data_IF_149064357398
#
_entry.id   IF_149064357398
#
_cell.length_a   1.000
_cell.length_b   1.000
_cell.length_c   1.000
_cell.angle_alpha   90.00
_cell.angle_beta   90.00
_cell.angle_gamma   90.00
#
_symmetry.space_group_name_H-M   'P 1'
#
loop_
_entity.id
_entity.type
_entity.pdbx_description
1 polymer ?
#
# COMPACT_ATOMS: atom_id res chain seq x y z
N UNK A 1 -37.46 -8.74 13.07
CA UNK A 1 -36.98 -9.25 14.04
C UNK A 1 -36.68 -10.65 14.38
N UNK A 2 -37.33 -11.34 14.06
CA UNK A 2 -36.90 -12.82 13.72
C UNK A 2 -35.91 -13.10 12.42
N UNK A 3 -36.26 -12.37 11.44
CA UNK A 3 -34.99 -12.37 9.98
C UNK A 3 -33.17 -11.91 10.64
N UNK A 4 -33.64 -10.77 11.46
CA UNK A 4 -32.39 -10.24 11.89
C UNK A 4 -31.94 -11.12 13.06
N UNK A 5 -32.13 -11.86 13.45
CA UNK A 5 -31.59 -13.58 14.82
C UNK A 5 -31.55 -14.27 13.84
N UNK A 6 -32.17 -14.68 12.70
CA UNK A 6 -32.16 -15.94 11.89
C UNK A 6 -30.56 -15.53 11.41
N UNK A 7 -30.07 -14.43 10.79
CA UNK A 7 -29.51 -13.85 10.04
C UNK A 7 -27.71 -13.87 11.12
N UNK A 8 -28.21 -13.05 12.16
CA UNK A 8 -27.23 -13.10 12.87
C UNK A 8 -26.82 -14.85 13.76
N UNK A 9 -27.88 -15.64 13.57
CA UNK A 9 -27.34 -16.85 13.83
C UNK A 9 -26.42 -17.74 13.13
N UNK A 10 -27.23 -17.51 11.65
CA UNK A 10 -26.07 -18.00 10.13
C UNK A 10 -24.55 -17.26 10.34
N UNK A 11 -25.09 -15.83 10.65
CA UNK A 11 -23.48 -15.68 10.78
C UNK A 11 -22.19 -15.76 11.57
N UNK A 12 -22.95 -16.16 12.95
CA UNK A 12 -22.32 -16.46 14.00
C UNK A 12 -21.65 -18.17 13.80
N UNK A 13 -22.43 -18.98 13.47
CA UNK A 13 -22.03 -20.23 12.60
C UNK A 13 -21.06 -20.33 11.93
N UNK A 14 -21.27 -19.78 10.78
CA UNK A 14 -20.29 -19.41 9.58
C UNK A 14 -18.75 -18.74 10.50
N UNK A 15 -18.70 -18.17 11.23
CA UNK A 15 -17.85 -17.70 12.24
C UNK A 15 -16.97 -18.98 12.89
N UNK A 16 -18.10 -19.76 13.57
CA UNK A 16 -17.86 -20.69 14.39
C UNK A 16 -17.11 -21.88 13.59
N UNK A 17 -17.62 -22.26 12.43
CA UNK A 17 -17.10 -23.18 11.40
C UNK A 17 -15.38 -22.45 10.95
N UNK A 18 -15.17 -21.21 10.59
CA UNK A 18 -13.97 -20.74 10.28
C UNK A 18 -13.16 -21.08 11.43
N UNK A 19 -13.40 -20.38 12.88
CA UNK A 19 -12.42 -20.14 13.50
C UNK A 19 -12.14 -21.80 14.82
N UNK A 20 -13.00 -22.20 14.99
CA UNK A 20 -13.22 -23.55 15.74
C UNK A 20 -11.78 -24.09 15.70
N UNK A 21 -11.02 -24.38 14.61
CA UNK A 21 -10.14 -25.23 14.44
C UNK A 21 -8.94 -24.81 15.60
N UNK A 22 -8.87 -23.47 15.48
CA UNK A 22 -7.53 -22.91 16.14
C UNK A 22 -8.19 -22.25 17.18
N UNK A 23 -9.14 -21.86 17.37
CA UNK A 23 -9.54 -20.81 18.50
C UNK A 23 -11.42 -21.65 19.58
N UNK A 24 -11.08 -21.40 21.06
CA UNK A 24 -12.26 -21.09 21.34
C UNK A 24 -13.09 -20.22 21.66
N UNK A 25 -14.20 -20.39 21.01
CA UNK A 25 -15.24 -19.24 20.72
C UNK A 25 -16.20 -19.06 22.04
N UNK A 26 -16.57 -18.29 22.48
CA UNK A 26 -17.11 -17.76 23.42
C UNK A 26 -18.51 -16.51 22.87
N UNK A 27 -19.54 -16.91 22.95
CA UNK A 27 -20.51 -16.37 22.03
C UNK A 27 -21.44 -15.52 22.97
N UNK A 28 -21.34 -13.78 23.75
CA UNK A 28 -22.15 -13.57 24.30
C UNK A 28 -22.87 -12.92 23.59
N UNK A 29 -24.52 -12.51 23.74
CA UNK A 29 -25.42 -11.12 23.14
C UNK A 29 -24.97 -9.73 23.81
N UNK A 30 -25.32 -8.68 23.12
CA UNK A 30 -24.80 -7.11 23.65
C UNK A 30 -25.79 -6.93 24.99
N UNK A 31 -26.90 -7.74 25.05
CA UNK A 31 -28.07 -7.60 26.45
C UNK A 31 -27.63 -8.63 27.28
N UNK A 32 -27.18 -9.85 27.20
CA UNK A 32 -26.44 -10.26 27.96
C UNK A 32 -24.58 -9.97 28.49
N UNK A 33 -24.31 -9.83 27.84
CA UNK A 33 -22.99 -8.87 27.87
C UNK A 33 -23.22 -7.84 28.91
N UNK A 34 -23.99 -6.99 28.59
CA UNK A 34 -24.41 -5.95 29.31
C UNK A 34 -24.86 -6.18 30.96
N UNK A 35 -24.82 -6.99 31.06
CA UNK A 35 -25.59 -7.75 32.48
C UNK A 35 -24.21 -8.84 33.07
N UNK A 36 -23.40 -9.29 32.92
CA UNK A 36 -21.99 -9.63 33.26
C UNK A 36 -21.37 -8.93 34.03
N UNK A 37 -20.69 -8.93 35.10
CA UNK A 37 -19.68 -8.59 35.77
C UNK A 37 -18.35 -9.09 35.50
N UNK A 38 -17.86 -9.26 34.14
CA UNK A 38 -16.86 -9.76 34.39
C UNK A 38 -15.43 -8.37 34.80
N UNK A 39 -13.95 -8.78 34.77
CA UNK A 39 -12.93 -7.94 35.32
C UNK A 39 -13.02 -6.74 34.11
N UNK A 40 -13.55 -5.84 34.28
CA UNK A 40 -13.75 -4.43 33.42
C UNK A 40 -12.65 -5.01 31.66
N UNK A 41 -13.61 -4.98 30.86
CA UNK A 41 -13.05 -4.76 29.44
C UNK A 41 -12.51 -3.15 30.00
N UNK A 42 -10.60 -2.90 29.40
CA UNK A 42 -10.58 -2.04 29.90
C UNK A 42 -10.95 -0.95 29.61
N UNK A 43 -11.56 0.13 30.79
CA UNK A 43 -12.37 1.09 30.53
C UNK A 43 -11.66 1.85 29.06
N UNK A 44 -10.40 2.08 29.14
CA UNK A 44 -9.51 2.59 28.18
C UNK A 44 -9.49 2.11 26.61
N UNK A 45 -10.17 0.93 26.32
CA UNK A 45 -10.37 0.44 24.87
C UNK A 45 -11.31 0.73 24.93
N UNK A 46 -10.73 1.76 23.49
CA UNK A 46 -11.54 2.72 22.25
C UNK A 46 -11.54 2.04 21.43
N UNK A 47 -12.57 2.26 21.16
CA UNK A 47 -13.40 1.54 19.60
C UNK A 47 -12.25 1.47 18.48
N UNK A 48 -11.90 0.49 17.40
CA UNK A 48 -10.80 0.76 16.53
C UNK A 48 -10.62 1.91 15.76
N UNK A 49 -9.85 2.08 15.59
CA UNK A 49 -9.71 3.34 14.81
C UNK A 49 -8.83 2.48 13.50
N UNK A 50 -10.00 1.87 12.53
CA UNK A 50 -9.45 1.13 11.36
C UNK A 50 -8.23 1.85 10.39
N UNK A 51 -8.10 3.09 10.31
CA UNK A 51 -6.94 4.28 10.04
C UNK A 51 -5.55 3.55 10.64
N UNK A 52 -5.82 3.27 11.98
CA UNK A 52 -4.35 2.67 12.86
C UNK A 52 -3.04 1.89 12.38
N UNK A 53 -4.12 0.82 11.30
CA UNK A 53 -3.50 -0.18 10.38
C UNK A 53 -2.80 0.68 9.17
N UNK A 54 -2.79 1.49 8.81
CA UNK A 54 -1.74 2.16 8.41
C UNK A 54 -0.48 3.16 9.04
N UNK A 55 -1.00 3.17 10.43
CA UNK A 55 0.20 3.34 11.06
C UNK A 55 1.64 2.64 11.07
N UNK A 56 3.04 3.26 11.20
CA UNK A 56 3.99 2.33 10.82
C UNK A 56 4.47 2.23 9.57
N UNK A 57 5.45 2.32 8.67
CA UNK A 57 5.73 2.40 7.51
C UNK A 57 5.72 0.68 7.16
N UNK A 58 5.40 0.74 5.97
CA UNK A 58 6.05 -1.48 5.58
C UNK A 58 7.17 -1.92 5.82
N UNK A 59 7.69 -1.07 6.90
CA UNK A 59 8.86 -1.53 7.12
C UNK A 59 9.43 -2.05 9.20
N UNK A 60 8.04 -1.49 9.41
CA UNK A 60 8.43 -1.47 11.27
C UNK A 60 8.25 -2.83 11.53
N UNK A 61 8.65 -3.55 12.70
CA UNK A 61 8.05 -4.68 13.05
C UNK A 61 7.14 -5.52 14.02
N UNK A 62 5.93 -4.67 13.55
CA UNK A 62 4.38 -4.59 14.22
C UNK A 62 4.26 -5.83 14.75
N UNK A 63 4.11 -5.66 16.36
CA UNK A 63 3.88 -6.21 17.28
C UNK A 63 1.91 -6.02 17.15
N UNK A 64 0.64 -6.72 16.93
CA UNK A 64 -0.18 -6.65 16.82
C UNK A 64 -0.96 -6.71 17.85
N UNK A 65 -2.08 -5.62 18.18
CA UNK A 65 -2.35 -5.31 18.99
C UNK A 65 -4.11 -5.48 19.15
N UNK A 66 -4.55 -5.74 17.86
CA UNK A 66 -6.09 -6.04 17.49
C UNK A 66 -6.59 -6.42 15.89
N UNK A 67 -7.61 -7.10 15.57
CA UNK A 67 -8.26 -8.38 14.61
C UNK A 67 -9.19 -7.73 13.77
N UNK A 68 -8.89 -8.24 12.74
CA UNK A 68 -9.97 -7.58 11.76
C UNK A 68 -9.94 -9.13 10.58
N UNK A 69 -11.08 -9.81 10.80
CA UNK A 69 -11.41 -11.17 9.99
C UNK A 69 -11.93 -10.88 8.64
N UNK A 70 -10.95 -10.79 7.86
CA UNK A 70 -10.83 -11.54 6.70
C UNK A 70 -9.69 -11.06 5.77
N UNK A 71 -8.61 -10.91 7.11
CA UNK A 71 -6.78 -11.37 6.39
C UNK A 71 -6.21 -12.27 6.14
N UNK A 72 -5.87 -11.94 4.78
CA UNK A 72 -5.11 -13.20 4.52
C UNK A 72 -3.59 -13.34 5.30
N UNK A 73 -3.32 -11.74 6.14
CA UNK A 73 -2.17 -11.90 7.19
C UNK A 73 -2.53 -12.86 8.03
N UNK A 74 -3.85 -13.10 8.61
CA UNK A 74 -3.37 -13.96 9.88
C UNK A 74 -3.98 -15.13 9.50
N UNK A 75 -4.46 -15.77 8.43
CA UNK A 75 -4.05 -16.63 7.63
C UNK A 75 -2.87 -17.22 7.44
N UNK A 76 -2.14 -16.03 6.81
CA UNK A 76 -0.71 -16.83 6.64
C UNK A 76 0.03 -16.72 8.07
N UNK A 77 0.23 -15.95 8.94
CA UNK A 77 0.52 -16.19 10.31
C UNK A 77 0.18 -17.82 11.00
N UNK A 78 -1.29 -18.35 10.80
CA UNK A 78 -1.51 -19.19 11.26
C UNK A 78 -1.23 -20.22 10.26
N UNK A 79 -1.05 -20.35 9.07
CA UNK A 79 -0.14 -21.49 8.08
C UNK A 79 1.47 -21.73 8.64
N UNK A 80 1.93 -20.43 9.16
CA UNK A 80 3.32 -20.26 9.65
C UNK A 80 3.48 -21.46 11.37
N UNK A 81 2.40 -21.33 11.73
CA UNK A 81 2.28 -22.13 12.77
C UNK A 81 1.75 -20.98 14.28
N UNK A 82 1.79 -19.75 14.05
CA UNK A 82 1.52 -18.56 15.04
C UNK A 82 -0.05 -19.62 15.56
N UNK A 83 -0.24 -19.30 17.47
CA UNK A 83 -1.47 -19.49 17.76
C UNK A 83 -2.46 -17.99 18.19
N UNK A 84 -4.19 -17.99 17.74
CA UNK A 84 -4.60 -16.88 17.33
C UNK A 84 -5.01 -17.24 19.07
N UNK A 85 -4.75 -16.15 20.14
CA UNK A 85 -5.09 -16.24 21.69
C UNK A 85 -5.96 -15.74 21.91
N UNK A 86 -6.47 -14.40 21.55
CA UNK A 86 -7.53 -13.77 21.67
C UNK A 86 -8.35 -12.91 20.32
N UNK A 87 -9.35 -12.58 20.25
CA UNK A 87 -9.99 -11.70 19.44
C UNK A 87 -11.33 -11.03 20.09
N UNK A 88 -10.59 -9.31 19.65
CA UNK A 88 -11.61 -8.27 20.58
C UNK A 88 -12.51 -7.57 19.67
N UNK A 89 -12.24 -7.16 18.49
CA UNK A 89 -13.34 -6.68 17.82
C UNK A 89 -13.57 -7.91 16.14
N UNK A 90 -14.16 -7.68 15.49
CA UNK A 90 -14.48 -8.71 14.28
C UNK A 90 -15.35 -7.85 13.61
N UNK A 91 -14.67 -7.45 12.30
CA UNK A 91 -15.58 -6.96 10.89
C UNK A 91 -15.43 -7.96 9.75
N UNK A 92 -16.72 -8.40 9.41
CA UNK A 92 -17.16 -9.50 8.37
C UNK A 92 -17.50 -9.08 7.04
N UNK A 93 -17.15 -9.53 5.97
CA UNK A 93 -17.82 -8.79 4.46
C UNK A 93 -18.45 -10.17 3.92
N UNK A 94 -19.95 -10.15 3.70
CA UNK A 94 -20.57 -11.32 3.31
C UNK A 94 -20.46 -11.69 1.85
N UNK A 95 -20.12 -10.65 1.39
CA UNK A 95 -19.89 -10.44 -0.06
C UNK A 95 -18.38 -10.29 -0.65
N UNK A 96 -17.72 -10.66 -1.04
CA UNK A 96 -16.59 -10.23 -1.70
C UNK A 96 -16.84 -10.80 -3.48
N UNK A 97 -15.95 -9.68 -4.01
CA UNK A 97 -15.46 -9.77 -5.72
C UNK A 97 -13.75 -9.72 -5.75
N UNK A 98 -13.60 -10.39 -7.05
CA UNK A 98 -12.07 -10.18 -7.69
C UNK A 98 -12.02 -9.10 -9.11
N UNK A 99 -13.66 -8.78 -9.16
CA UNK A 99 -13.54 -8.35 -10.76
C UNK A 99 -14.14 -6.30 -10.88
N UNK A 100 -14.28 -6.22 -9.13
CA UNK A 100 -14.93 -4.73 -9.15
C UNK A 100 -13.66 -3.41 -9.74
N UNK A 101 -12.48 -4.09 -9.79
CA UNK A 101 -11.36 -3.08 -10.67
C UNK A 101 -11.23 -3.91 -11.30
N UNK A 102 -11.45 -4.94 -12.04
CA UNK A 102 -10.46 -5.50 -12.88
C UNK A 102 -10.76 -4.74 -14.51
N UNK A 103 -11.60 -4.06 -14.80
CA UNK A 103 -11.66 -3.34 -15.94
C UNK A 103 -11.08 -1.89 -15.76
N UNK A 104 -10.51 -1.14 -14.73
CA UNK A 104 -9.71 -0.11 -14.08
C UNK A 104 -8.32 -0.74 -14.45
N UNK A 105 -8.34 -1.46 -13.47
CA UNK A 105 -6.86 -1.95 -13.26
C UNK A 105 -6.27 -2.09 -14.95
N UNK A 106 -6.68 -3.31 -15.82
CA UNK A 106 -6.52 -3.33 -17.43
C UNK A 106 -6.30 -2.76 -17.89
N UNK A 107 -7.53 -1.45 -18.05
CA UNK A 107 -7.45 -0.32 -19.01
C UNK A 107 -6.06 0.43 -18.72
N UNK A 108 -5.88 0.80 -17.68
CA UNK A 108 -4.41 1.45 -17.06
C UNK A 108 -3.30 0.57 -17.58
N UNK A 109 -3.37 -0.60 -17.39
CA UNK A 109 -2.39 -1.63 -17.19
C UNK A 109 -1.89 -1.27 -18.56
N UNK A 110 -2.72 -1.69 -19.67
CA UNK A 110 -2.90 -1.21 -21.18
C UNK A 110 -2.11 -0.39 -21.67
N UNK A 111 -2.42 0.90 -21.39
CA UNK A 111 -2.14 2.14 -21.74
C UNK A 111 -0.62 2.41 -21.20
N UNK A 112 -0.22 1.57 -20.00
CA UNK A 112 0.71 1.91 -18.96
C UNK A 112 1.85 0.92 -20.22
N UNK A 113 2.04 0.21 -20.55
CA UNK A 113 2.28 -1.37 -21.27
C UNK A 113 2.80 -0.55 -22.48
N UNK A 114 1.86 -0.46 -23.55
CA UNK A 114 1.88 0.58 -24.98
C UNK A 114 2.49 1.81 -25.02
N UNK A 115 2.52 2.33 -24.06
CA UNK A 115 3.36 3.43 -23.19
C UNK A 115 5.30 3.31 -23.19
N UNK A 116 4.73 2.26 -22.86
CA UNK A 116 6.43 1.35 -22.23
C UNK A 116 6.83 1.77 -23.53
N UNK A 117 6.55 0.92 -24.61
CA UNK A 117 7.67 0.71 -25.56
C UNK A 117 8.14 -0.38 -25.27
N UNK A 118 8.67 -0.44 -26.21
CA UNK A 118 10.07 -1.66 -26.24
C UNK A 118 11.42 -1.15 -25.68
N UNK A 119 12.28 -1.58 -25.23
CA UNK A 119 13.68 -1.52 -25.02
C UNK A 119 14.29 -0.05 -25.83
N UNK A 120 13.94 -0.27 -26.91
CA UNK A 120 14.42 1.07 -27.54
C UNK A 120 13.85 2.12 -26.90
N UNK A 121 14.39 2.91 -25.76
CA UNK A 121 14.09 4.34 -26.08
C UNK A 121 14.77 5.08 -26.72
N UNK A 122 14.37 6.01 -27.18
CA UNK A 122 14.22 7.19 -28.75
C UNK A 122 15.77 7.65 -27.97
N UNK A 123 16.25 7.84 -26.98
CA UNK A 123 17.48 8.41 -26.98
C UNK A 123 19.28 7.75 -27.36
N UNK A 124 18.13 6.39 -27.45
CA UNK A 124 19.54 5.63 -27.78
C UNK A 124 19.25 4.69 -28.72
N UNK A 125 17.90 4.38 -29.67
CA UNK A 125 17.64 3.54 -31.06
C UNK A 125 17.13 4.65 -32.07
N UNK A 126 17.67 4.50 -33.08
CA UNK A 126 17.22 5.13 -34.53
C UNK A 126 16.31 4.47 -35.16
N UNK A 127 16.09 3.14 -34.76
CA UNK A 127 15.05 2.05 -35.63
C UNK A 127 14.17 1.76 -34.98
N UNK A 128 12.68 1.68 -35.66
CA UNK A 128 11.10 1.35 -35.30
C UNK A 128 11.48 -0.27 -34.62
N UNK A 129 12.00 -0.37 -33.71
CA UNK A 129 12.10 -1.52 -32.63
C UNK A 129 10.60 -2.43 -32.24
N UNK A 130 9.45 -1.67 -33.29
CA UNK A 130 8.44 -3.07 -32.57
C UNK A 130 8.40 -4.21 -33.53
N UNK A 131 9.44 -4.37 -34.74
CA UNK A 131 9.77 -5.28 -35.36
C UNK A 131 11.04 -6.52 -34.75
N UNK A 132 11.52 -5.66 -33.82
CA UNK A 132 12.47 -7.01 -33.15
C UNK A 132 12.52 -8.38 -32.17
N UNK A 133 12.79 -9.18 -32.26
CA UNK A 133 12.60 -10.02 -31.72
C UNK A 133 12.29 -10.22 -30.58
N UNK A 134 12.68 -9.81 -29.58
CA UNK A 134 12.57 -9.69 -28.29
C UNK A 134 11.24 -8.84 -27.87
N UNK A 135 11.27 -7.64 -28.71
CA UNK A 135 10.01 -7.06 -28.45
C UNK A 135 8.66 -7.56 -28.60
N UNK A 136 8.56 -8.17 -29.91
CA UNK A 136 7.14 -9.14 -29.99
C UNK A 136 7.39 -10.55 -28.93
N UNK A 137 8.35 -11.58 -28.60
CA UNK A 137 8.23 -12.26 -27.27
C UNK A 137 7.66 -11.41 -26.15
N UNK A 138 8.09 -10.15 -25.81
CA UNK A 138 7.43 -9.68 -24.83
C UNK A 138 6.04 -9.26 -24.95
N UNK A 139 5.55 -8.71 -26.21
CA UNK A 139 4.38 -8.46 -26.42
C UNK A 139 3.46 -10.05 -26.76
N UNK A 140 3.71 -10.99 -26.80
CA UNK A 140 2.86 -12.16 -26.84
C UNK A 140 2.87 -12.70 -25.47
N UNK A 141 3.97 -12.69 -24.76
CA UNK A 141 3.79 -13.15 -23.53
C UNK A 141 2.65 -11.95 -22.49
N UNK A 142 2.58 -10.58 -22.86
CA UNK A 142 1.65 -10.30 -21.71
C UNK A 142 0.20 -10.28 -22.47
N UNK A 143 0.44 -11.26 -23.95
CA UNK A 143 -1.35 -10.97 -24.59
C UNK A 143 -1.84 -12.13 -24.05
N UNK A 144 -0.60 -12.95 -24.21
CA UNK A 144 -1.03 -14.34 -23.66
C UNK A 144 -1.05 -14.84 -21.65
N UNK A 145 -0.99 -13.94 -21.46
CA UNK A 145 -0.93 -14.00 -19.74
C UNK A 145 -1.50 -12.70 -19.42
N UNK A 146 -2.67 -12.04 -19.64
CA UNK A 146 -3.24 -10.96 -19.62
C UNK A 146 -4.68 -11.03 -20.05
N UNK A 147 -5.58 -10.12 -18.74
CA UNK A 147 -6.93 -10.25 -19.92
C UNK A 147 -7.20 -9.12 -20.97
N UNK A 148 -6.24 -7.69 -20.85
CA UNK A 148 -6.86 -7.69 -21.77
C UNK A 148 -5.58 -7.56 -22.82
N UNK A 149 -6.25 -6.58 -24.15
CA UNK A 149 -5.72 -7.36 -25.92
C UNK A 149 -4.70 -5.24 -25.84
N UNK A 150 -3.41 -6.29 -25.73
CA UNK A 150 -2.25 -4.93 -26.18
C UNK A 150 -2.42 -5.13 -27.67
N UNK A 151 -2.80 -3.72 -27.81
CA UNK A 151 -2.42 -3.49 -29.54
C UNK A 151 -1.18 -3.28 -29.71
N UNK A 152 -0.39 -3.76 -30.83
CA UNK A 152 0.68 -3.88 -31.06
C UNK A 152 1.32 -2.86 -31.87
N UNK A 153 -0.06 -2.21 -32.53
CA UNK A 153 0.35 -0.85 -33.01
C UNK A 153 0.32 0.08 -32.77
N UNK A 154 -0.16 0.46 -31.47
CA UNK A 154 -0.12 0.81 -30.18
C UNK A 154 1.11 1.34 -29.29
N UNK A 155 2.12 0.15 -29.20
CA UNK A 155 2.87 0.25 -28.31
C UNK A 155 4.19 0.95 -29.25
N UNK A 156 4.32 1.52 -28.62
CA UNK A 156 5.41 3.19 -28.75
C UNK A 156 5.68 3.96 -27.56
N UNK A 157 6.64 4.17 -26.96
CA UNK A 157 7.55 4.91 -26.25
C UNK A 157 7.14 6.48 -25.82
N UNK A 158 6.56 6.30 -24.93
CA UNK A 158 5.59 7.88 -24.78
C UNK A 158 5.80 7.97 -23.36
N UNK A 159 6.79 9.05 -22.68
CA UNK A 159 6.47 8.61 -21.12
C UNK A 159 6.06 9.89 -20.71
N UNK A 160 5.35 10.58 -21.43
CA UNK A 160 4.02 11.39 -20.45
C UNK A 160 2.72 10.64 -20.39
N UNK A 161 2.30 9.57 -21.20
CA UNK A 161 1.13 8.87 -21.09
C UNK A 161 1.62 7.50 -20.05
N UNK A 162 2.76 7.15 -20.27
CA UNK A 162 2.98 6.41 -19.34
C UNK A 162 2.86 6.77 -17.74
N UNK A 163 3.38 8.14 -18.17
CA UNK A 163 3.44 8.43 -16.40
C UNK A 163 1.43 8.79 -15.82
N UNK A 164 1.06 9.34 -16.37
CA UNK A 164 -0.56 9.48 -16.49
C UNK A 164 -1.04 7.99 -16.03
N UNK A 165 -0.79 6.57 -16.95
CA UNK A 165 -1.27 5.97 -16.62
C UNK A 165 -0.90 5.28 -15.32
N UNK A 166 0.21 5.17 -15.00
CA UNK A 166 0.84 4.74 -13.75
C UNK A 166 0.49 5.40 -12.44
N UNK A 167 0.38 7.00 -12.57
CA UNK A 167 -0.34 8.08 -12.10
C UNK A 167 -2.00 7.30 -11.35
N UNK A 168 -2.81 6.77 -12.43
CA UNK A 168 -3.92 6.84 -12.31
C UNK A 168 -4.15 5.38 -11.48
N UNK A 169 -3.08 4.02 -12.12
CA UNK A 169 -2.83 2.84 -10.85
C UNK A 169 -2.62 3.39 -9.78
N UNK A 170 -1.93 3.64 -9.60
CA UNK A 170 -1.34 4.23 -8.16
C UNK A 170 -1.86 4.90 -6.92
N UNK A 171 -3.15 5.91 -7.66
CA UNK A 171 -3.84 6.40 -7.12
C UNK A 171 -5.17 6.27 -6.54
N UNK A 172 -5.39 5.29 -7.10
CA UNK A 172 -6.97 4.72 -6.65
C UNK A 172 -6.80 4.15 -5.24
N UNK A 173 -6.17 3.53 -4.90
CA UNK A 173 -6.07 2.89 -3.66
C UNK A 173 -5.59 4.16 -2.69
N UNK A 174 -5.16 5.02 -2.64
CA UNK A 174 -4.56 6.18 -1.78
C UNK A 174 -5.90 6.71 -1.66
N UNK A 175 -6.53 7.06 -2.95
CA UNK A 175 -7.94 7.92 -2.77
C UNK A 175 -8.75 7.29 -1.80
N UNK A 176 -9.27 5.81 -2.09
CA UNK A 176 -9.93 5.12 -0.73
C UNK A 176 -9.48 5.06 1.07
N UNK A 177 -8.31 5.38 0.63
CA UNK A 177 -7.38 5.37 2.31
C UNK A 177 -7.11 6.61 2.73
N UNK A 178 -7.68 7.71 1.48
CA UNK A 178 -7.76 9.26 2.06
C UNK A 178 -8.53 9.70 3.50
N UNK A 179 -7.90 10.66 3.90
CA UNK A 179 -8.96 10.84 5.69
C UNK A 179 -9.81 12.16 4.75
N UNK A 180 -10.85 11.72 5.62
CA UNK A 180 -12.12 12.49 5.06
C UNK A 180 -12.04 14.29 5.87
N UNK A 181 -11.62 14.01 7.31
CA UNK A 181 -11.31 15.40 7.82
C UNK A 181 -9.94 15.60 7.60
N UNK A 182 -9.90 16.93 6.76
CA UNK A 182 -8.51 17.52 6.26
C UNK A 182 -8.56 18.52 6.65
N UNK A 183 -7.16 19.29 7.60
CA UNK A 183 -7.39 20.92 8.23
C UNK A 183 -7.50 21.46 7.19
N UNK A 184 -8.91 22.70 7.31
CA UNK A 184 -8.71 23.61 6.97
C UNK A 184 -7.89 24.98 7.17
N UNK A 185 -7.68 26.15 5.95
CA UNK A 185 -7.04 26.82 5.97
C UNK A 185 -7.88 27.93 5.57
N UNK A 186 -7.56 29.23 6.34
CA UNK A 186 -8.70 30.53 5.98
C UNK A 186 -7.49 31.70 6.03
N UNK A 187 -7.27 32.60 5.20
CA UNK A 187 -6.41 33.38 5.47
C UNK A 187 -8.11 34.53 5.83
N UNK A 188 -7.37 35.46 6.91
CA UNK A 188 -8.48 36.10 7.91
C UNK A 188 -8.23 37.30 7.32
N UNK A 189 -9.06 38.34 6.96
CA UNK A 189 -8.43 39.89 6.50
C UNK A 189 -9.16 41.03 8.06
N UNK A 190 -9.56 40.25 9.21
CA UNK A 190 -9.71 41.02 10.03
C UNK A 190 -10.42 40.18 11.28
N UNK A 191 -10.74 40.94 12.45
CA UNK A 191 -10.58 40.13 14.26
C UNK A 191 -12.08 39.59 13.74
N UNK A 192 -13.66 39.89 12.98
CA UNK A 192 -14.78 39.42 12.53
C UNK A 192 -14.34 37.66 12.16
N UNK A 193 -13.81 37.36 11.25
CA UNK A 193 -13.63 36.81 10.43
C UNK A 193 -12.92 35.28 11.22
N UNK A 194 -11.94 36.07 12.30
CA UNK A 194 -11.05 35.10 12.60
C UNK A 194 -12.40 34.72 14.12
N UNK A 195 -13.16 35.61 14.46
CA UNK A 195 -13.81 35.43 15.75
C UNK A 195 -14.95 34.44 15.20
N UNK A 196 -15.56 34.26 14.06
CA UNK A 196 -16.40 33.52 13.74
C UNK A 196 -15.36 32.17 13.26
N UNK A 197 -14.84 31.78 13.10
CA UNK A 197 -13.61 30.64 13.32
C UNK A 197 -13.39 29.89 14.54
N UNK A 198 -12.73 30.70 15.34
CA UNK A 198 -12.31 30.95 17.20
C UNK A 198 -13.73 29.97 17.58
N UNK A 199 -14.55 30.52 17.69
CA UNK A 199 -15.54 30.28 18.42
C UNK A 199 -17.10 29.46 17.61
N UNK A 200 -16.12 28.90 16.98
CA UNK A 200 -17.24 28.14 15.97
C UNK A 200 -17.41 26.75 16.95
N UNK A 201 -18.45 26.34 17.05
CA UNK A 201 -18.83 24.93 18.11
C UNK A 201 -18.57 23.62 16.99
N UNK A 202 -18.35 24.06 15.72
CA UNK A 202 -17.96 22.72 14.52
C UNK A 202 -16.74 22.15 14.52
N UNK A 203 -15.62 23.71 15.65
CA UNK A 203 -14.31 23.71 15.16
C UNK A 203 -13.54 22.90 16.31
N UNK A 204 -12.32 22.33 15.86
CA UNK A 204 -11.40 21.78 17.07
C UNK A 204 -10.17 21.98 16.24
N UNK A 205 -8.83 21.91 16.90
CA UNK A 205 -7.54 22.03 16.96
C UNK A 205 -7.19 23.47 16.42
N UNK A 206 -7.76 24.33 16.37
CA UNK A 206 -7.19 25.93 16.04
C UNK A 206 -6.69 26.42 16.32
N UNK A 207 -6.01 26.88 15.37
CA UNK A 207 -4.25 27.60 15.01
C UNK A 207 -4.45 28.64 14.44
N UNK A 208 -4.03 29.93 15.04
CA UNK A 208 -3.93 30.83 14.37
C UNK A 208 -1.91 31.60 14.06
N UNK A 209 -1.75 31.91 12.65
CA UNK A 209 -0.60 32.18 12.35
C UNK A 209 -0.68 33.72 11.90
N UNK A 210 -0.23 34.91 12.88
CA UNK A 210 -0.12 36.07 12.07
C UNK A 210 1.00 36.15 10.33
N UNK A 211 0.85 36.51 9.24
CA UNK A 211 1.47 36.44 8.73
C UNK A 211 1.92 37.99 8.27
N UNK A 212 1.11 38.66 8.28
CA UNK A 212 1.58 40.02 8.26
C UNK A 212 0.50 40.81 8.67
N UNK A 213 0.41 42.57 9.24
CA UNK A 213 -0.35 43.02 9.70
C UNK A 213 -2.09 42.96 9.55
N UNK A 214 -2.38 42.56 8.46
CA UNK A 214 -3.80 42.83 7.79
C UNK A 214 -4.06 41.36 7.97
N UNK A 215 -2.92 40.34 7.68
CA UNK A 215 -3.33 38.52 7.34
C UNK A 215 -3.26 37.81 8.83
N UNK A 216 -4.28 37.30 9.02
CA UNK A 216 -3.85 35.99 9.87
C UNK A 216 -4.03 34.98 9.09
N UNK A 217 -3.06 33.55 8.99
CA UNK A 217 -3.65 32.23 8.62
C UNK A 217 -4.10 31.99 9.66
N UNK A 218 -5.74 31.29 9.57
CA UNK A 218 -6.19 30.13 10.93
C UNK A 218 -6.24 28.81 10.14
N UNK A 219 -6.06 27.93 10.62
CA UNK A 219 -6.02 26.56 10.72
C UNK A 219 -7.07 25.97 11.19
N UNK A 220 -7.69 24.88 11.26
CA UNK A 220 -8.39 24.03 12.30
C UNK A 220 -9.06 23.22 11.51
N UNK A 221 -9.81 22.58 12.10
CA UNK A 221 -10.13 20.90 11.63
C UNK A 221 -11.90 21.02 11.89
N UNK A 222 -12.96 20.31 11.58
CA UNK A 222 -14.00 19.95 11.80
C UNK A 222 -13.92 19.01 12.86
N UNK A 223 -14.97 18.85 13.82
CA UNK A 223 -15.15 18.13 14.85
C UNK A 223 -15.85 16.76 13.77
N UNK A 224 -15.30 15.77 14.45
CA UNK A 224 -16.13 14.50 14.18
C UNK A 224 -17.90 14.31 13.50
N UNK A 225 -18.17 14.90 14.58
CA UNK A 225 -19.95 14.87 14.76
C UNK A 225 -19.82 15.60 13.58
N UNK A 226 -19.26 16.37 13.16
CA UNK A 226 -19.85 17.37 11.98
C UNK A 226 -19.01 17.48 10.76
N UNK A 227 -18.11 16.41 10.86
CA UNK A 227 -17.58 15.78 9.42
C UNK A 227 -18.29 15.19 8.60
N UNK A 228 -18.52 15.09 7.71
CA UNK A 228 -18.89 14.39 6.58
C UNK A 228 -18.05 13.23 5.61
N UNK A 229 -18.28 12.07 5.96
CA UNK A 229 -17.52 11.19 5.27
C UNK A 229 -17.81 11.35 3.58
N UNK A 230 -16.69 11.04 3.10
CA UNK A 230 -16.51 11.58 1.76
C UNK A 230 -17.40 10.17 0.76
N UNK A 231 -18.60 10.15 0.29
CA UNK A 231 -18.88 8.80 -0.32
C UNK A 231 -17.70 8.50 -1.35
N UNK A 232 -16.61 8.78 -1.91
CA UNK A 232 -16.05 8.47 -2.67
C UNK A 232 -14.63 7.60 -2.08
N UNK A 233 -14.79 7.50 -0.88
CA UNK A 233 -13.49 6.57 0.05
C UNK A 233 -14.20 5.39 0.66
N UNK A 234 -13.28 4.65 0.86
CA UNK A 234 -13.50 3.36 1.17
C UNK A 234 -12.02 2.57 2.02
N UNK A 235 -12.00 3.09 3.58
CA UNK A 235 -11.35 2.39 4.48
C UNK A 235 -10.47 0.86 4.50
N UNK A 236 -11.62 0.46 3.62
CA UNK A 236 -11.69 -1.17 3.97
C UNK A 236 -10.60 -1.56 3.00
N UNK A 237 -10.96 -1.24 1.68
CA UNK A 237 -10.75 -1.07 0.28
C UNK A 237 -9.40 -1.22 0.29
N UNK A 238 -8.43 0.21 0.86
CA UNK A 238 -7.02 0.45 1.32
C UNK A 238 -5.95 -0.46 2.17
N UNK A 239 -7.43 -1.02 3.13
CA UNK A 239 -6.52 -2.10 4.43
C UNK A 239 -6.40 -3.20 2.84
N UNK A 240 -7.66 -3.99 2.72
CA UNK A 240 -6.85 -5.45 1.51
C UNK A 240 -6.16 -5.12 0.84
N UNK A 241 -5.87 -3.89 0.71
CA UNK A 241 -5.10 -3.67 -1.21
C UNK A 241 -3.70 -3.24 -0.30
N UNK A 242 -3.37 -2.82 0.46
CA UNK A 242 -2.15 -3.14 1.37
C UNK A 242 -1.69 -4.04 2.43
N UNK A 243 -2.50 -4.99 2.51
CA UNK A 243 -2.23 -6.20 3.13
C UNK A 243 -2.63 -7.44 1.92
N UNK A 244 -2.61 -7.21 1.22
CA UNK A 244 -2.20 -8.34 -0.19
C UNK A 244 -0.76 -7.80 -0.34
N UNK A 245 -0.54 -6.50 -0.38
CA UNK A 245 0.78 -6.06 -1.03
C UNK A 245 1.71 -6.40 -0.04
N UNK A 246 1.81 -6.76 0.97
CA UNK A 246 2.44 -6.57 2.23
C UNK A 246 2.55 -8.52 1.90
N UNK A 247 1.53 -9.68 1.76
CA UNK A 247 1.84 -11.06 1.47
C UNK A 247 2.34 -11.09 0.49
N UNK A 248 2.53 -10.16 -0.63
CA UNK A 248 2.80 -10.17 -1.76
C UNK A 248 4.52 -10.11 -1.48
N UNK A 249 5.19 -8.78 -1.12
CA UNK A 249 6.40 -8.63 -1.04
C UNK A 249 6.57 -9.99 0.36
N UNK A 250 5.61 -10.29 1.28
CA UNK A 250 6.35 -11.25 2.13
C UNK A 250 6.30 -13.35 1.58
N UNK A 251 5.95 -13.00 0.21
CA UNK A 251 5.97 -14.64 -0.57
C UNK A 251 7.90 -14.41 -0.88
N UNK A 252 8.22 -13.34 -0.59
CA UNK A 252 9.79 -13.05 -1.53
C UNK A 252 10.58 -13.67 -0.45
N UNK A 253 10.47 -12.72 0.90
CA UNK A 253 10.75 -12.97 1.78
C UNK A 253 10.56 -14.37 2.48
N UNK A 254 10.14 -15.31 2.37
CA UNK A 254 9.62 -15.99 2.41
C UNK A 254 10.46 -17.60 1.97
N UNK A 255 10.61 -17.06 0.67
CA UNK A 255 11.92 -17.98 -0.43
C UNK A 255 13.38 -17.39 0.44
N UNK A 256 13.40 -16.07 0.46
CA UNK A 256 15.15 -15.43 0.18
C UNK A 256 15.56 -15.70 1.98
N UNK A 257 14.75 -15.81 2.88
CA UNK A 257 14.73 -15.79 4.11
C UNK A 257 16.31 -15.07 4.66
N UNK A 258 17.49 -16.00 5.76
CA UNK A 258 18.48 -14.71 6.14
C UNK A 258 18.85 -13.82 4.58
N UNK A 259 18.73 -14.07 3.42
CA UNK A 259 20.01 -13.47 1.73
C UNK A 259 19.17 -11.72 1.93
N UNK A 260 17.71 -11.75 2.51
CA UNK A 260 17.48 -10.31 2.41
C UNK A 260 18.02 -9.16 3.54
N UNK A 261 18.87 -8.51 2.33
CA UNK A 261 19.69 -7.33 3.12
C UNK A 261 18.98 -6.15 3.06
N UNK A 262 17.49 -5.81 2.85
CA UNK A 262 16.65 -4.57 2.68
C UNK A 262 15.27 -5.26 2.17
N UNK A 263 14.26 -4.36 2.32
CA UNK A 263 13.04 -4.42 1.96
C UNK A 263 11.92 -2.83 1.93
N UNK A 264 11.83 -2.50 0.59
CA UNK A 264 10.61 -1.15 0.83
C UNK A 264 9.52 -1.61 0.22
N UNK A 265 8.38 -1.59 0.79
CA UNK A 265 6.82 -1.87 -0.05
C UNK A 265 6.49 -2.99 -0.95
N UNK A 266 7.63 -3.15 -1.86
CA UNK A 266 7.50 -3.89 -3.39
C UNK A 266 8.51 -4.08 -4.18
N UNK A 267 9.92 -4.06 -2.82
CA UNK A 267 11.08 -3.96 -3.62
C UNK A 267 11.94 -4.69 -2.41
N UNK A 268 13.01 -5.55 -2.98
CA UNK A 268 13.86 -6.38 -1.83
C UNK A 268 15.36 -6.73 -2.18
N UNK A 269 16.21 -6.29 -2.03
CA UNK A 269 17.73 -6.31 -1.84
C UNK A 269 18.19 -7.42 -1.36
N UNK A 270 18.61 -8.52 -2.16
CA UNK A 270 19.28 -9.85 -1.27
C UNK A 270 20.61 -10.09 -1.86
N UNK A 271 21.47 -11.01 -1.15
CA UNK A 271 22.36 -11.60 -1.20
C UNK A 271 21.96 -12.64 -2.04
N UNK A 272 22.53 -12.92 -3.24
CA UNK A 272 22.77 -13.78 -4.08
C UNK A 272 23.92 -14.79 -4.13
N UNK A 273 23.69 -16.07 -3.56
CA UNK A 273 24.25 -17.30 -3.61
C UNK A 273 24.75 -18.24 -4.01
N UNK A 274 23.13 -18.01 -5.45
CA UNK A 274 23.48 -19.34 -6.09
C UNK A 274 22.18 -20.16 -5.58
N UNK A 275 21.57 -20.34 -4.57
CA UNK A 275 20.69 -21.03 -4.13
C UNK A 275 19.64 -21.05 -4.74
N UNK A 276 18.93 -22.45 -4.61
CA UNK A 276 17.69 -22.87 -5.09
C UNK A 276 16.71 -21.88 -4.76
N UNK A 277 16.90 -20.89 -3.54
CA UNK A 277 16.00 -20.14 -3.12
C UNK A 277 16.08 -18.55 -4.34
N UNK A 278 17.64 -18.22 -4.23
CA UNK A 278 18.04 -17.07 -5.61
C UNK A 278 17.27 -17.40 -7.38
N UNK A 279 17.44 -19.27 -7.51
CA UNK A 279 16.71 -19.25 -8.87
C UNK A 279 15.69 -19.41 -8.33
N UNK A 280 15.02 -19.39 -7.43
CA UNK A 280 13.34 -20.07 -7.56
C UNK A 280 13.05 -18.20 -7.99
N UNK A 281 13.57 -16.77 -7.28
CA UNK A 281 13.10 -15.19 -7.48
C UNK A 281 13.69 -15.40 -9.00
N UNK A 282 14.45 -16.03 -9.41
CA UNK A 282 14.81 -15.54 -11.20
C UNK A 282 13.38 -16.35 -11.67
N UNK A 283 13.29 -17.03 -11.58
CA UNK A 283 11.73 -17.80 -12.25
C UNK A 283 10.14 -17.58 -12.15
N UNK A 284 10.55 -16.29 -10.78
CA UNK A 284 9.05 -15.63 -10.93
C UNK A 284 9.35 -13.98 -11.64
N UNK A 285 10.63 -13.92 -12.09
CA UNK A 285 10.54 -11.97 -12.83
C UNK A 285 10.01 -12.62 -14.30
N UNK A 286 9.36 -11.30 -14.61
CA UNK A 286 8.86 -11.42 -15.88
C UNK A 286 8.12 -9.85 -16.18
N UNK A 287 7.31 -9.69 -17.47
CA UNK A 287 6.77 -8.41 -17.68
C UNK A 287 5.01 -8.20 -17.34
N UNK A 288 4.75 -9.55 -16.85
CA UNK A 288 2.83 -8.82 -16.89
C UNK A 288 2.94 -8.39 -15.81
N UNK A 289 1.98 -8.05 -15.10
CA UNK A 289 0.81 -7.42 -13.84
C UNK A 289 1.63 -8.50 -13.14
N UNK A 290 2.24 -8.03 -11.61
CA UNK A 290 2.64 -8.75 -10.42
C UNK A 290 4.00 -9.63 -10.52
N UNK A 291 4.70 -9.27 -11.66
CA UNK A 291 5.81 -9.91 -12.16
C UNK A 291 6.94 -9.37 -11.36
N UNK A 292 8.51 -9.78 -10.60
CA UNK A 292 9.12 -8.92 -10.43
C UNK A 292 9.86 -9.20 -11.76
N UNK A 293 10.39 -7.52 -11.42
CA UNK A 293 11.84 -7.34 -12.44
C UNK A 293 13.25 -6.38 -11.95
N UNK A 294 14.27 -7.06 -12.49
CA UNK A 294 15.14 -6.81 -12.24
C UNK A 294 15.72 -5.14 -12.25
N UNK A 295 16.05 -4.55 -11.24
CA UNK A 295 15.71 -2.72 -11.33
C UNK A 295 17.41 -2.45 -11.31
N UNK A 296 18.24 -3.44 -11.32
CA UNK A 296 19.69 -3.03 -11.34
C UNK A 296 19.89 -2.93 -13.19
N UNK A 297 19.36 -3.96 -13.51
CA UNK A 297 19.38 -4.55 -15.24
C UNK A 297 18.45 -3.43 -15.70
N UNK A 298 17.67 -2.70 -15.33
CA UNK A 298 16.49 -2.42 -15.68
C UNK A 298 16.84 -0.62 -16.19
N UNK A 299 17.05 -0.60 -14.80
CA UNK A 299 16.96 1.26 -14.45
C UNK A 299 18.42 1.67 -14.70
N UNK A 300 19.51 0.73 -14.43
CA UNK A 300 20.99 1.19 -14.73
C UNK A 300 21.87 0.79 -15.69
N UNK A 301 21.27 -0.47 -15.94
CA UNK A 301 22.07 -0.86 -16.86
C UNK A 301 23.51 -1.62 -16.41
N UNK A 302 23.42 -2.41 -15.31
CA UNK A 302 24.45 -2.69 -14.25
C UNK A 302 24.10 -4.28 -13.89
N UNK A 303 24.98 -4.97 -13.60
CA UNK A 303 24.25 -6.74 -14.00
C UNK A 303 23.89 -6.68 -12.22
N UNK A 304 25.08 -6.51 -11.24
CA UNK A 304 24.60 -6.94 -9.97
C UNK A 304 25.40 -5.43 -8.88
N UNK A 305 25.02 -5.25 -7.56
CA UNK A 305 24.88 -4.87 -6.71
C UNK A 305 26.24 -5.40 -6.20
N UNK A 306 27.65 -4.38 -6.30
CA UNK A 306 29.14 -5.05 -5.77
C UNK A 306 29.04 -4.68 -4.14
N UNK A 307 28.47 -3.72 -3.69
CA UNK A 307 28.87 -3.43 -2.17
C UNK A 307 27.20 -2.60 -2.04
N UNK A 308 26.94 -3.20 -0.61
CA UNK A 308 25.43 -2.77 -0.60
C UNK A 308 25.81 -2.02 1.26
N UNK A 309 25.31 -0.70 1.49
CA UNK A 309 25.31 -0.39 3.07
C UNK A 309 24.06 0.12 3.01
N UNK A 310 23.39 -0.04 4.17
CA UNK A 310 22.05 0.32 4.90
C UNK A 310 21.80 1.30 6.35
N UNK A 311 21.77 2.15 6.26
CA UNK A 311 22.21 2.64 7.89
C UNK A 311 20.30 2.55 8.35
N UNK A 312 19.30 2.58 7.74
CA UNK A 312 18.07 2.13 8.07
C UNK A 312 17.21 2.49 6.83
N UNK A 313 16.18 1.91 7.29
CA UNK A 313 14.60 2.74 6.53
C UNK A 313 14.84 3.56 5.71
N UNK A 314 14.88 3.09 4.67
CA UNK A 314 15.07 4.17 3.22
C UNK A 314 16.16 5.39 3.10
N UNK A 315 17.51 4.70 4.07
CA UNK A 315 18.66 5.43 4.09
C UNK A 315 19.44 4.40 3.93
N UNK A 316 19.92 4.11 2.40
CA UNK A 316 20.83 3.33 2.04
C UNK A 316 21.52 3.90 0.58
N UNK A 317 23.02 3.20 0.10
CA UNK A 317 23.66 3.35 -0.35
C UNK A 317 24.26 1.92 -1.03
N UNK A 318 24.55 1.95 -2.84
CA UNK A 318 24.77 0.69 -3.35
C UNK A 318 26.26 1.06 -4.11
N UNK A 319 26.87 0.59 -4.53
CA UNK A 319 27.95 0.11 -5.69
C UNK A 319 27.84 -0.64 -6.58
N UNK A 320 27.11 -0.47 -7.95
CA UNK A 320 27.31 -1.81 -9.03
C UNK A 320 28.17 -2.24 -9.41
N UNK A 321 28.31 -3.00 -10.02
CA UNK A 321 29.09 -3.35 -11.06
C UNK A 321 30.10 -2.39 -11.90
N UNK A 322 29.23 -1.68 -12.34
CA UNK A 322 29.95 -0.73 -13.48
C UNK A 322 30.77 0.52 -12.68
N UNK A 323 30.86 0.84 -11.17
CA UNK A 323 31.55 1.76 -10.23
C UNK A 323 30.23 2.50 -9.86
N UNK A 324 29.37 2.34 -10.63
CA UNK A 324 28.31 4.04 -10.52
C UNK A 324 27.64 3.63 -8.62
N UNK A 325 27.72 4.75 -8.35
CA UNK A 325 26.89 4.68 -7.00
C UNK A 325 25.69 5.10 -6.88
N UNK A 326 24.72 4.78 -6.16
CA UNK A 326 23.15 5.16 -6.10
C UNK A 326 23.19 5.09 -4.54
N UNK A 327 22.37 6.52 -4.01
CA UNK A 327 22.01 6.54 -2.65
C UNK A 327 20.58 6.57 -2.72
N UNK A 328 19.88 6.26 -1.56
CA UNK A 328 19.10 7.30 -1.40
C UNK A 328 18.56 7.35 -0.12
N UNK A 329 18.41 8.51 0.42
CA UNK A 329 18.66 8.89 1.66
C UNK A 329 17.22 10.21 1.81
N UNK A 330 15.98 9.35 2.90
CA UNK A 330 14.87 10.25 2.60
C UNK A 330 14.67 11.52 3.51
N UNK A 331 14.55 12.07 3.35
CA UNK A 331 14.68 13.29 4.46
C UNK A 331 15.38 14.62 3.79
N UNK A 332 16.09 14.56 3.41
CA UNK A 332 17.37 15.59 2.73
C UNK A 332 17.17 15.79 1.08
N UNK A 333 17.20 17.20 0.93
CA UNK A 333 17.42 17.27 -0.71
C UNK A 333 18.56 16.60 -1.13
N UNK A 334 18.76 15.46 -1.82
CA UNK A 334 20.10 15.96 -2.88
C UNK A 334 20.06 16.78 -3.21
N UNK A 335 20.92 18.01 -3.21
CA UNK A 335 21.16 18.68 -4.38
C UNK A 335 22.99 18.52 -4.63
N UNK A 336 23.05 19.33 -5.26
CA UNK A 336 24.69 18.86 -5.84
C UNK A 336 26.04 19.59 -4.52
N UNK A 337 25.77 20.01 -3.77
CA UNK A 337 26.32 20.27 -2.38
C UNK A 337 26.47 18.77 -1.55
N UNK A 338 25.06 18.39 -1.56
CA UNK A 338 24.96 17.44 -0.85
C UNK A 338 25.59 16.02 -1.46
N UNK A 339 25.36 15.62 -2.87
CA UNK A 339 25.68 15.09 -3.50
C UNK A 339 27.67 14.61 -3.63
N UNK A 340 28.70 15.88 -3.19
CA UNK A 340 29.57 16.05 -3.49
C UNK A 340 30.16 15.79 -2.34
N UNK A 341 29.13 15.47 -0.59
CA UNK A 341 29.34 15.30 0.83
C UNK A 341 29.37 13.67 0.87
N UNK A 342 28.48 12.98 -0.22
CA UNK A 342 27.90 11.52 0.24
C UNK A 342 28.64 10.46 -0.55
N UNK A 343 30.40 11.17 -1.61
CA UNK A 343 30.76 10.64 -2.46
C UNK A 343 32.18 11.14 -1.42
#
# INVERSE_FOLDING_TARGET
MKELYDQTKERLKTIEDYLKPNVKIHTIWECEFDQQKYPEVDPHLKPIDKRDAFYGGRTETIQLYNNLSDLKEIDKAIEKGYKLQKIYELEHFEKTSTDIFKLYVDTFMKYKQEASGCKCDPKYCKNDCKNDKECKQKIQYIIDNTAYDLDIDKVKYNSGLRFIAKICLNNLWGHFGMRDNFTQKEYCFSLEHITKIVFNEKYKDISTMILDEDIVLTEYKNKEEYSKPNPSVNVYIALFTTAHARLKLYELLDILQERVLYMDTDSCIYNDDGSEACKKIESMMGNKLGDLTDEIVSKHNANHIKQFISAGPKDYSMKLDTEKLVSCCKGFRLNAEVEKRLH
#
